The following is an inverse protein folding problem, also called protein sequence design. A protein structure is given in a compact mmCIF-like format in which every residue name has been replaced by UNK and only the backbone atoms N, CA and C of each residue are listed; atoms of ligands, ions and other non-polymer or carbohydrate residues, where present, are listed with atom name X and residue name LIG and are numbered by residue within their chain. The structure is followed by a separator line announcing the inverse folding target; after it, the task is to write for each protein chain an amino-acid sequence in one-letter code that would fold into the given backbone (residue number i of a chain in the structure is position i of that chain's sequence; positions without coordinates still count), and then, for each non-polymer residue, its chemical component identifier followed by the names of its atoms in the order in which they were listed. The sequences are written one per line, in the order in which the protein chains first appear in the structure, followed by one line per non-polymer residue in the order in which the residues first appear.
data_IF_217995333631
#
_entry.id   IF_217995333631
#
_cell.length_a   1.000
_cell.length_b   1.000
_cell.length_c   1.000
_cell.angle_alpha   90.00
_cell.angle_beta   90.00
_cell.angle_gamma   90.00
#
_symmetry.space_group_name_H-M   'P 1'
#
loop_
_entity.id
_entity.type
_entity.pdbx_description
1 polymer ?
#
# COMPACT_ATOMS: atom_id res chain seq x y z
N UNK A 1 -7.55 -10.65 -7.40
CA UNK A 1 -8.51 -9.49 -6.92
C UNK A 1 -8.26 -7.87 -6.80
N UNK A 2 -8.91 -7.09 -7.06
CA UNK A 2 -8.52 -5.26 -6.96
C UNK A 2 -7.82 -4.56 -6.28
N UNK A 3 -6.99 -4.14 -6.37
CA UNK A 3 -6.29 -3.25 -5.53
C UNK A 3 -7.18 -2.44 -4.78
N UNK A 4 -7.66 -2.58 -3.02
CA UNK A 4 -8.56 -2.41 -2.71
C UNK A 4 -7.41 -1.33 -1.27
N UNK A 5 -8.12 -0.10 -0.90
CA UNK A 5 -7.48 0.10 0.89
C UNK A 5 -9.47 0.81 1.15
N UNK A 6 -8.89 0.55 2.96
CA UNK A 6 -10.11 0.95 3.64
C UNK A 6 -9.59 2.79 4.21
N UNK A 7 -9.85 3.64 4.28
CA UNK A 7 -9.58 4.74 4.74
C UNK A 7 -10.93 5.12 5.75
N UNK A 8 -10.59 5.80 7.40
CA UNK A 8 -10.74 6.73 8.03
C UNK A 8 -11.65 7.29 7.66
N UNK A 9 -12.04 8.27 8.08
CA UNK A 9 -12.48 9.61 7.98
C UNK A 9 -11.72 10.97 8.27
N UNK A 10 -10.22 10.64 8.39
CA UNK A 10 -8.96 11.88 8.30
C UNK A 10 -8.15 11.13 7.45
N UNK A 11 -8.82 10.05 6.43
CA UNK A 11 -8.20 9.58 5.86
C UNK A 11 -6.55 8.62 5.91
N UNK A 12 -6.99 8.33 7.43
CA UNK A 12 -6.14 7.01 7.66
C UNK A 12 -6.13 5.66 7.36
N UNK A 13 -4.86 5.20 6.81
CA UNK A 13 -5.26 3.57 6.66
C UNK A 13 -5.54 3.06 7.70
N UNK A 14 -6.47 2.16 7.12
CA UNK A 14 -7.40 1.51 8.53
C UNK A 14 -7.03 -0.13 8.11
N UNK A 15 -7.42 -0.68 6.85
CA UNK A 15 -6.86 -1.86 6.46
C UNK A 15 -6.67 -1.44 4.71
N UNK A 16 -5.54 -2.83 3.90
CA UNK A 16 -5.35 -3.11 3.27
C UNK A 16 -5.79 -4.53 2.72
N UNK A 17 -6.27 -4.71 1.22
CA UNK A 17 -5.40 -6.05 0.40
C UNK A 17 -4.28 -5.92 -0.13
N UNK A 18 -4.15 -7.37 -0.05
CA UNK A 18 -2.61 -7.91 -0.55
C UNK A 18 -2.30 -6.70 -1.96
N UNK A 19 -3.15 -6.55 -2.80
CA UNK A 19 -3.25 -5.94 -3.88
C UNK A 19 -2.89 -4.31 -3.65
N UNK A 20 -3.63 -4.00 -2.67
CA UNK A 20 -4.06 -2.56 -2.68
C UNK A 20 -2.82 -2.01 -1.41
N UNK A 21 -2.31 -2.68 -0.70
CA UNK A 21 -1.05 -2.82 -0.30
C UNK A 21 0.55 -2.67 -1.74
N UNK A 22 0.42 -3.38 -2.11
CA UNK A 22 1.35 -3.77 -3.60
C UNK A 22 1.19 -2.28 -4.58
N UNK A 23 0.33 -1.77 -4.87
CA UNK A 23 -0.15 -0.71 -5.54
C UNK A 23 0.46 0.77 -4.98
N UNK A 24 -0.63 1.13 -3.51
CA UNK A 24 0.06 2.30 -3.20
C UNK A 24 1.37 2.68 -2.30
N UNK A 25 1.52 1.07 -1.52
CA UNK A 25 1.96 1.71 -0.27
C UNK A 25 2.76 0.26 -0.31
N UNK A 26 3.63 0.11 -0.98
CA UNK A 26 4.53 -1.29 -1.35
C UNK A 26 5.59 -1.03 -0.72
N UNK A 27 6.08 -0.38 -0.25
CA UNK A 27 7.51 0.05 0.78
C UNK A 27 7.04 0.21 2.35
N UNK A 28 5.81 0.30 2.83
CA UNK A 28 5.04 -0.01 4.44
C UNK A 28 4.96 -1.42 4.85
N UNK A 29 5.30 -1.29 5.85
CA UNK A 29 4.87 -3.11 6.40
C UNK A 29 3.67 -3.45 6.60
N UNK A 30 3.29 -5.29 6.25
CA UNK A 30 1.70 -5.39 5.44
C UNK A 30 0.57 -5.08 7.33
N UNK A 31 1.48 -4.97 8.16
CA UNK A 31 0.64 -4.98 9.34
C UNK A 31 0.49 -3.38 10.45
N UNK A 32 1.45 -2.63 9.46
CA UNK A 32 1.07 -1.08 9.88
C UNK A 32 -0.09 -0.70 10.12
N UNK A 33 -1.40 -0.94 9.43
CA UNK A 33 -2.79 -0.74 9.82
C UNK A 33 -3.32 -0.89 10.97
N UNK A 34 -2.47 -2.45 11.85
CA UNK A 34 -2.81 -2.72 12.66
C UNK A 34 -2.84 -1.98 14.08
N UNK A 35 -1.62 -0.91 14.08
CA UNK A 35 -1.12 -0.48 14.81
C UNK A 35 -1.69 1.29 15.21
N UNK A 36 -2.81 1.34 16.01
CA UNK A 36 -3.43 2.26 15.65
C UNK A 36 -2.75 3.72 15.46
N UNK A 37 -1.33 3.91 16.74
CA UNK A 37 -0.67 5.16 16.23
C UNK A 37 0.37 5.68 15.06
N UNK A 38 0.29 4.51 14.68
CA UNK A 38 1.30 4.25 13.28
C UNK A 38 0.54 4.42 12.41
N UNK A 39 -0.73 4.18 12.53
CA UNK A 39 -1.35 4.18 10.76
C UNK A 39 -0.80 4.96 10.04
N UNK A 40 -0.39 4.51 8.83
CA UNK A 40 -0.41 5.39 7.43
C UNK A 40 -1.34 6.29 7.59
N UNK A 41 -1.52 7.59 7.13
CA UNK A 41 -2.77 8.37 6.66
C UNK A 41 -2.23 8.79 4.77
N UNK A 42 -3.27 8.76 4.19
CA UNK A 42 -2.92 8.83 2.37
C UNK A 42 -2.86 10.55 2.60
N UNK A 43 -3.21 11.57 3.47
CA UNK A 43 -2.20 12.95 3.11
C UNK A 43 -1.22 13.14 3.31
N UNK A 44 -0.79 13.00 5.12
CA UNK A 44 0.88 12.36 5.22
C UNK A 44 1.07 11.42 3.70
N UNK A 45 0.95 10.55 3.25
CA UNK A 45 1.60 10.12 2.36
C UNK A 45 2.18 10.57 0.56
N UNK A 46 0.63 11.64 0.85
CA UNK A 46 0.70 12.05 -0.66
C UNK A 46 1.44 13.29 -0.38
N UNK A 47 1.87 14.20 0.56
CA UNK A 47 2.85 15.17 0.67
C UNK A 47 4.13 15.24 1.10
N UNK A 48 4.36 14.21 1.72
CA UNK A 48 5.46 13.56 3.03
C UNK A 48 6.36 12.42 2.63
N UNK A 49 5.46 11.43 1.59
CA UNK A 49 6.39 10.19 1.59
C UNK A 49 6.89 10.62 -0.21
N UNK A 50 8.17 10.33 -0.43
CA UNK A 50 8.88 10.32 -1.79
C UNK A 50 8.30 9.10 -2.46
N UNK A 51 7.97 8.28 -2.04
CA UNK A 51 7.31 6.83 -2.65
C UNK A 51 5.79 7.23 -3.28
N UNK A 52 5.34 7.56 -2.96
CA UNK A 52 3.70 8.53 -3.19
C UNK A 52 3.94 9.36 -4.03
N UNK A 53 4.81 10.12 -3.69
CA UNK A 53 5.36 11.32 -4.68
C UNK A 53 5.89 10.76 -6.07
N UNK A 54 6.58 9.93 -6.00
CA UNK A 54 6.93 9.39 -7.73
C UNK A 54 6.23 8.38 -7.85
N UNK A 55 5.08 7.81 -7.07
CA UNK A 55 4.43 6.99 -7.80
C UNK A 55 3.02 7.79 -8.56
N UNK A 56 2.82 9.12 -8.53
CA UNK A 56 1.72 9.66 -8.89
C UNK A 56 2.42 10.60 -10.03
N UNK A 57 3.73 10.98 -10.05
CA UNK A 57 4.43 11.86 -11.11
C UNK A 57 3.77 12.99 -11.33
N UNK A 58 3.66 13.19 -12.73
CA UNK A 58 2.70 14.18 -13.38
C UNK A 58 1.52 14.37 -12.87
N UNK A 59 0.27 13.28 -12.17
CA UNK A 59 -0.67 13.43 -11.68
C UNK A 59 -0.61 14.00 -10.29
N UNK A 60 0.55 14.03 -9.99
CA UNK A 60 1.14 14.36 -8.26
C UNK A 60 0.28 15.73 -7.69
N UNK A 61 0.34 17.19 -9.04
CA UNK A 61 -0.18 17.95 -8.55
C UNK A 61 -1.75 18.12 -8.62
N UNK A 62 -2.52 16.79 -8.69
CA UNK A 62 -3.89 16.72 -9.19
C UNK A 62 -3.80 16.43 -7.82
N UNK A 63 -3.30 14.95 -7.47
CA UNK A 63 -3.64 14.30 -6.12
C UNK A 63 -3.48 14.99 -4.89
N UNK A 64 -3.01 16.05 -5.15
CA UNK A 64 -2.22 16.78 -3.97
C UNK A 64 -3.42 17.32 -3.38
N UNK A 65 -4.33 18.56 -4.84
CA UNK A 65 -5.71 19.00 -4.37
C UNK A 65 -7.01 18.12 -4.04
N UNK A 66 -7.02 16.93 -4.89
CA UNK A 66 -8.18 16.02 -4.14
C UNK A 66 -7.84 15.66 -2.67
N UNK A 67 -6.63 15.04 -2.22
CA UNK A 67 -5.98 14.82 -0.52
C UNK A 67 -6.76 16.67 0.20
N UNK A 68 -6.32 17.63 -0.16
CA UNK A 68 -6.58 18.75 0.45
C UNK A 68 -8.24 19.16 0.34
N UNK A 69 -8.55 18.81 -0.77
CA UNK A 69 -10.40 19.17 -0.57
C UNK A 69 -11.07 17.77 0.15
N UNK A 70 -10.62 16.85 0.16
CA UNK A 70 -11.20 15.56 1.08
C UNK A 70 -10.91 16.31 2.85
N UNK A 71 -9.81 17.22 3.18
CA UNK A 71 -9.64 17.22 4.20
C UNK A 71 -10.26 18.88 4.52
N UNK A 72 -10.65 19.48 3.36
CA UNK A 72 -11.69 20.61 3.60
C UNK A 72 -13.05 20.05 4.00
N UNK A 73 -13.19 19.35 3.38
CA UNK A 73 -14.32 18.55 3.50
C UNK A 73 -14.71 18.10 5.12
N UNK A 74 -13.68 17.18 5.65
CA UNK A 74 -13.34 16.48 6.78
C UNK A 74 -13.39 17.49 7.89
N UNK A 75 -13.38 18.92 7.63
CA UNK A 75 -13.22 19.78 8.42
C UNK A 75 -15.03 20.84 8.71
N UNK A 76 -15.24 20.60 7.37
CA UNK A 76 -16.77 21.40 7.98
C UNK A 76 -17.79 20.39 8.13
N UNK A 77 -17.46 18.64 8.44
CA UNK A 77 -17.85 17.46 8.91
C UNK A 77 -17.78 17.12 10.47
N UNK A 78 -16.43 18.00 10.83
CA UNK A 78 -15.96 17.68 12.05
C UNK A 78 -15.17 19.15 12.21
N UNK A 79 -15.31 20.08 12.68
CA UNK A 79 -14.48 21.15 13.08
C UNK A 79 -14.17 20.89 14.49
N UNK A 80 -14.63 20.29 15.45
CA UNK A 80 -13.69 20.15 16.83
C UNK A 80 -13.19 19.00 16.69
N UNK A 81 -12.50 18.24 15.69
CA UNK A 81 -11.39 17.23 15.79
C UNK A 81 -9.92 17.43 15.84
N UNK A 82 -9.75 17.41 17.11
CA UNK A 82 -8.53 17.61 17.43
C UNK A 82 -7.13 16.91 16.96
N UNK A 83 -7.64 15.67 16.47
CA UNK A 83 -6.59 15.15 16.19
C UNK A 83 -6.41 15.29 14.09
N UNK A 84 -7.99 16.05 13.62
CA UNK A 84 -7.49 16.37 12.33
C UNK A 84 -7.08 17.84 12.40
N UNK A 85 -7.24 18.50 13.64
CA UNK A 85 -6.51 19.88 13.14
C UNK A 85 -5.20 19.93 13.42
N UNK A 86 -4.59 18.81 14.07
CA UNK A 86 -3.23 18.33 14.29
C UNK A 86 -2.72 17.92 13.24
N UNK A 87 -3.27 17.31 12.01
CA UNK A 87 -3.03 16.64 10.98
C UNK A 87 -2.34 18.01 9.97
N UNK A 88 -3.44 18.98 9.70
CA UNK A 88 -3.42 20.06 9.15
C UNK A 88 -2.47 20.82 9.61
N UNK A 89 -2.50 20.82 10.34
CA UNK A 89 -1.23 21.98 11.30
C UNK A 89 0.65 21.31 10.63
N UNK A 90 0.63 19.75 11.15
CA UNK A 90 1.56 19.24 10.93
C UNK A 90 1.68 19.10 9.59
N UNK A 91 0.37 19.15 7.85
CA UNK A 91 1.22 19.22 6.70
C UNK A 91 1.28 20.92 6.45
N UNK A 92 0.85 21.35 7.20
CA UNK A 92 0.94 23.13 6.70
C UNK A 92 2.11 23.69 7.00
N UNK A 93 3.21 22.75 8.21
CA UNK A 93 4.34 23.04 8.34
C UNK A 93 5.27 22.40 8.09
N UNK A 94 5.29 20.94 7.08
CA UNK A 94 6.46 20.19 6.73
C UNK A 94 5.77 20.22 5.26
N UNK A 95 4.91 20.87 4.72
CA UNK A 95 4.86 21.09 2.99
C UNK A 95 4.25 22.55 2.51
N UNK A 96 5.20 23.06 2.00
CA UNK A 96 5.28 24.48 1.63
C UNK A 96 3.92 24.07 0.74
N UNK A 97 3.93 23.20 -0.43
CA UNK A 97 2.55 22.99 -1.23
C UNK A 97 1.42 22.88 -0.60
N UNK A 98 1.55 21.80 0.61
CA UNK A 98 -0.07 21.61 1.32
C UNK A 98 -0.45 23.39 2.02
N UNK A 99 0.63 24.32 2.26
CA UNK A 99 0.36 25.43 3.00
C UNK A 99 -0.65 26.33 1.65
N UNK A 100 0.24 26.06 0.28
CA UNK A 100 -0.36 27.03 -1.14
C UNK A 100 -1.88 26.98 -0.89
N UNK A 101 -1.79 24.82 -1.20
CA UNK A 101 -3.41 24.60 -1.40
C UNK A 101 -4.30 24.96 -0.62
N UNK A 102 -3.82 24.92 0.80
CA UNK A 102 -4.37 25.35 2.36
C UNK A 102 -4.82 26.73 2.00
N UNK A 103 -4.33 27.43 1.70
CA UNK A 103 -4.45 29.02 1.86
C UNK A 103 -5.25 29.38 0.54
N UNK A 104 -5.06 29.14 -0.62
CA UNK A 104 -6.33 29.05 -2.07
C UNK A 104 -7.87 28.70 -1.85
N UNK A 105 -8.06 28.10 -0.81
CA UNK A 105 -9.60 27.94 0.04
C UNK A 105 -10.72 27.56 -1.20
N UNK A 106 -10.07 27.25 -2.66
CA UNK A 106 -11.13 26.68 -3.86
C UNK A 106 -11.19 24.92 -3.61
N UNK A 107 -12.38 24.92 -2.99
CA UNK A 107 -13.54 23.70 -3.68
C UNK A 107 -14.04 23.57 -5.26
N UNK A 108 -12.82 22.33 -6.00
CA UNK A 108 -13.32 22.04 -7.12
C UNK A 108 -14.33 21.22 -6.68
N UNK A 109 -15.52 20.59 -7.71
CA UNK A 109 -15.70 19.53 -7.74
C UNK A 109 -14.76 18.40 -7.78
N UNK A 110 -14.99 16.87 -8.05
CA UNK A 110 -13.77 16.20 -7.82
C UNK A 110 -14.04 15.23 -8.96
N UNK A 111 -13.61 15.95 -10.20
CA UNK A 111 -13.93 15.83 -11.65
C UNK A 111 -13.62 14.64 -12.28
N UNK A 112 -12.24 14.01 -11.81
CA UNK A 112 -11.95 12.39 -12.50
C UNK A 112 -11.32 12.09 -11.68
N UNK A 113 -11.77 10.46 -11.62
CA UNK A 113 -10.99 9.41 -10.28
C UNK A 113 -10.13 9.18 -10.99
N UNK A 114 -9.61 8.78 -12.26
CA UNK A 114 -8.59 8.72 -13.06
C UNK A 114 -7.10 9.08 -13.03
N UNK A 115 -5.89 8.67 -12.36
CA UNK A 115 -4.30 9.11 -12.63
C UNK A 115 -3.79 7.97 -13.48
N UNK A 116 -2.93 8.97 -13.80
CA UNK A 116 -1.65 8.13 -14.25
C UNK A 116 -0.36 7.63 -13.16
N UNK A 117 0.19 6.78 -13.29
CA UNK A 117 0.89 6.41 -12.11
C UNK A 117 2.00 5.70 -12.89
N UNK A 118 3.35 5.85 -11.92
CA UNK A 118 4.57 5.28 -12.34
C UNK A 118 5.24 4.45 -11.40
N UNK A 119 4.81 3.05 -11.60
CA UNK A 119 4.68 2.09 -10.52
C UNK A 119 6.42 1.38 -10.49
N UNK A 120 7.19 1.30 -9.26
CA UNK A 120 8.33 0.75 -9.52
C UNK A 120 8.75 -0.85 -10.15
N UNK A 121 7.58 -1.47 -9.83
CA UNK A 121 7.92 -2.87 -10.12
C UNK A 121 7.29 -3.32 -12.17
N UNK A 122 6.17 -2.38 -12.16
CA UNK A 122 5.09 -2.41 -13.37
C UNK A 122 5.38 -1.18 -14.37
N UNK A 123 5.94 -0.30 -14.19
CA UNK A 123 6.15 0.78 -15.07
C UNK A 123 4.70 1.57 -14.83
N UNK A 124 4.52 2.16 -15.98
CA UNK A 124 3.50 3.31 -16.17
C UNK A 124 1.98 2.60 -16.43
N UNK A 125 1.28 3.00 -15.80
CA UNK A 125 0.09 2.95 -15.25
C UNK A 125 -1.45 4.18 -15.49
N UNK A 126 -2.35 3.72 -16.23
CA UNK A 126 -3.64 5.00 -15.98
C UNK A 126 -4.27 4.11 -15.43
N UNK A 127 -5.03 3.94 -14.30
CA UNK A 127 -6.05 3.32 -13.27
C UNK A 127 -7.13 4.43 -13.03
N UNK A 128 -8.07 3.88 -13.02
CA UNK A 128 -9.81 4.35 -12.47
C UNK A 128 -9.73 4.42 -10.42
N UNK A 129 -9.58 5.20 -10.00
CA UNK A 129 -10.10 5.27 -8.50
C UNK A 129 -11.56 5.47 -8.34
N UNK A 130 -11.97 4.46 -7.95
CA UNK A 130 -13.58 4.03 -7.52
C UNK A 130 -13.66 4.08 -5.81
N UNK A 131 -14.37 5.61 -5.20
CA UNK A 131 -14.03 5.42 -3.78
C UNK A 131 -15.97 5.32 -3.35
N UNK A 132 -16.15 3.95 -2.48
CA UNK A 132 -17.13 3.61 -1.88
C UNK A 132 -17.47 3.98 -0.73
N UNK A 133 -18.10 4.92 -0.53
CA UNK A 133 -18.46 5.25 1.06
C UNK A 133 -19.43 4.10 1.90
N UNK A 134 -19.26 3.99 2.94
CA UNK A 134 -19.40 2.89 4.04
C UNK A 134 -20.17 3.67 4.60
N UNK A 135 -21.61 2.80 4.46
CA UNK A 135 -22.88 3.26 5.60
C UNK A 135 -22.56 3.39 6.93
N UNK A 136 -23.17 4.30 7.86
CA UNK A 136 -23.21 4.10 9.16
C UNK A 136 -21.80 4.35 10.29
N UNK A 137 -20.65 3.11 9.43
CA UNK A 137 -18.69 3.46 9.71
C UNK A 137 -18.33 4.86 9.79
N UNK A 138 -18.88 5.99 10.72
CA UNK A 138 -18.81 7.31 11.15
C UNK A 138 -17.87 7.90 10.01
N UNK A 139 -17.64 7.50 9.09
CA UNK A 139 -17.03 8.40 7.55
C UNK A 139 -16.20 7.79 6.80
N UNK A 140 -15.62 6.27 7.24
CA UNK A 140 -15.44 5.37 6.54
C UNK A 140 -15.37 5.09 4.83
N UNK A 141 -14.23 4.68 4.20
CA UNK A 141 -14.43 4.85 2.53
C UNK A 141 -13.47 3.65 2.06
N UNK A 142 -13.72 3.00 1.29
CA UNK A 142 -13.06 2.06 0.65
C UNK A 142 -12.28 2.69 -0.64
N UNK A 143 -11.28 2.64 -1.06
CA UNK A 143 -10.77 3.10 -2.22
C UNK A 143 -10.46 1.80 -3.26
N UNK A 144 -10.87 1.47 -4.25
CA UNK A 144 -10.61 0.73 -5.29
C UNK A 144 -9.92 0.81 -6.84
N UNK A 145 -8.82 0.62 -6.83
CA UNK A 145 -8.53 0.60 -8.02
C UNK A 145 -8.91 -0.41 -9.26
N UNK A 146 -9.16 0.37 -10.87
CA UNK A 146 -9.07 -0.67 -11.88
C UNK A 146 -8.44 -0.03 -12.96
N UNK A 147 -8.52 -1.16 -14.08
CA UNK A 147 -8.17 -0.70 -15.24
C UNK A 147 -9.09 -1.23 -16.55
N UNK A 148 -9.21 -0.65 -17.33
CA UNK A 148 -10.48 -0.44 -18.91
C UNK A 148 -9.70 -2.28 -19.46
N UNK A 149 -10.68 -2.77 -19.74
CA UNK A 149 -10.19 -4.53 -19.63
C UNK A 149 -9.73 -4.18 -20.98
N UNK A 150 -8.17 -5.38 -21.45
CA UNK A 150 -7.67 -5.07 -22.78
C UNK A 150 -6.50 -4.54 -22.73
N UNK A 151 -6.66 -3.40 -21.66
CA UNK A 151 -5.35 -2.12 -21.96
C UNK A 151 -3.81 -2.76 -21.08
N UNK A 152 -3.02 -2.04 -21.35
CA UNK A 152 -1.72 -2.39 -20.52
C UNK A 152 -1.89 -2.03 -19.34
N UNK A 153 -2.28 -0.83 -18.95
CA UNK A 153 -2.98 -0.85 -17.08
C UNK A 153 -3.43 -1.75 -16.90
N UNK A 154 -4.37 -2.40 -17.07
CA UNK A 154 -5.24 -4.08 -16.75
C UNK A 154 -4.12 -4.90 -16.83
N UNK A 155 -3.47 -5.10 -17.79
CA UNK A 155 -1.88 -6.33 -17.58
C UNK A 155 -1.29 -5.75 -16.78
N UNK A 156 -0.70 -4.67 -16.33
CA UNK A 156 0.21 -4.18 -15.14
C UNK A 156 -0.25 -4.54 -13.84
N UNK A 157 -1.89 -4.07 -13.57
CA UNK A 157 -2.31 -4.50 -12.31
C UNK A 157 -2.57 -5.81 -12.01
N UNK A 158 -2.76 -7.45 -13.22
CA UNK A 158 -2.46 -8.24 -13.01
C UNK A 158 -0.47 -8.73 -13.08
N UNK A 159 -0.17 -8.35 -13.36
CA UNK A 159 1.34 -8.32 -13.13
C UNK A 159 1.78 -8.27 -11.74
N UNK A 160 1.02 -7.22 -10.76
CA UNK A 160 1.35 -6.77 -10.11
C UNK A 160 0.40 -7.37 -8.84
N UNK A 161 -0.61 -8.04 -8.96
CA UNK A 161 -1.25 -9.24 -7.99
C UNK A 161 -0.51 -10.30 -8.30
N UNK A 162 0.37 -10.84 -9.14
CA UNK A 162 1.13 -11.52 -9.02
C UNK A 162 2.53 -11.51 -8.13
N UNK A 163 2.99 -11.01 -8.97
CA UNK A 163 4.44 -9.78 -7.97
C UNK A 163 4.17 -9.82 -6.28
N UNK A 164 3.00 -9.37 -6.27
CA UNK A 164 2.41 -9.66 -4.33
C UNK A 164 2.11 -11.24 -3.94
N UNK A 165 2.64 -11.66 -4.42
CA UNK A 165 2.37 -13.62 -4.33
C UNK A 165 3.98 -13.83 -3.23
N UNK A 166 3.73 -13.76 -2.26
CA UNK A 166 4.85 -14.80 -1.94
C UNK A 166 4.93 -15.30 -2.50
N UNK A 167 6.30 -16.09 -3.30
CA UNK A 167 6.69 -17.09 -3.67
C UNK A 167 6.97 -18.26 -2.54
N UNK A 168 6.26 -19.01 -2.03
CA UNK A 168 6.56 -20.22 -1.11
C UNK A 168 7.21 -21.08 -1.84
N UNK A 169 8.67 -20.66 -2.22
CA UNK A 169 9.47 -21.87 -2.42
C UNK A 169 9.25 -23.44 -1.93
N UNK A 170 9.29 -24.56 -2.14
CA UNK A 170 8.96 -25.98 -1.45
C UNK A 170 10.64 -26.26 -1.11
N UNK A 171 10.70 -26.09 0.36
CA UNK A 171 12.18 -26.07 0.76
C UNK A 171 11.45 -28.19 0.75
N UNK A 172 12.57 -28.24 -0.39
CA UNK A 172 12.83 -29.73 -0.76
C UNK A 172 13.54 -30.47 0.50
N UNK A 173 12.80 -30.92 1.54
CA UNK A 173 13.67 -31.85 2.18
C UNK A 173 14.80 -32.78 2.15
N UNK A 174 15.65 -33.08 1.92
CA UNK A 174 16.49 -33.84 1.38
C UNK A 174 16.54 -34.63 2.22
N UNK A 175 16.11 -35.60 2.23
CA UNK A 175 15.98 -37.05 3.52
C UNK A 175 17.43 -37.52 2.99
N UNK A 176 17.84 -37.76 4.14
CA UNK A 176 19.56 -38.07 4.38
C UNK A 176 20.03 -39.56 3.80
N UNK A 177 20.89 -39.39 3.09
CA UNK A 177 21.53 -40.40 2.50
C UNK A 177 22.84 -39.90 3.08
N UNK A 178 24.21 -40.28 3.56
CA UNK A 178 24.10 -41.73 3.77
C UNK A 178 25.21 -41.95 5.35
N UNK A 179 25.68 -42.67 5.73
CA UNK A 179 26.29 -43.89 5.20
C UNK A 179 26.14 -45.29 6.84
N UNK A 180 26.23 -46.52 6.47
CA UNK A 180 26.92 -47.10 7.41
C UNK A 180 27.79 -48.44 7.02
N UNK A 181 28.88 -48.13 7.96
CA UNK A 181 29.96 -49.57 7.51
C UNK A 181 29.97 -49.86 9.02
N UNK A 182 30.05 -51.39 9.18
CA UNK A 182 30.93 -51.96 10.36
C UNK A 182 30.46 -53.31 10.67
N UNK A 183 30.55 -54.45 10.10
CA UNK A 183 30.10 -55.61 10.22
C UNK A 183 31.98 -56.36 10.71
N UNK A 184 32.31 -57.08 11.43
CA UNK A 184 34.04 -57.43 11.52
C UNK A 184 34.16 -58.82 11.53
N UNK A 185 34.66 -59.36 10.15
CA UNK A 185 34.95 -61.05 10.24
C UNK A 185 36.10 -60.44 9.04
N UNK A 186 37.26 -60.81 9.70
CA UNK A 186 38.50 -61.69 8.97
C UNK A 186 39.69 -60.75 9.89
N UNK A 187 40.59 -61.59 10.37
CA UNK A 187 40.86 -63.45 10.70
C UNK A 187 41.75 -63.95 11.58
N UNK A 188 42.01 -64.73 11.95
CA UNK A 188 42.57 -65.54 12.30
C UNK A 188 43.59 -65.63 13.77
N UNK A 189 43.71 -65.68 14.68
CA UNK A 189 45.26 -66.66 15.08
C UNK A 189 44.59 -67.74 15.70
N UNK A 190 46.00 -69.11 15.50
CA UNK A 190 45.85 -69.85 15.96
C UNK A 190 47.26 -70.63 16.09
N UNK A 191 47.19 -70.58 17.67
CA UNK A 191 48.23 -71.67 18.37
C UNK A 191 48.09 -72.45 19.39
N UNK A 192 49.01 -73.65 19.30
CA UNK A 192 48.16 -74.51 20.66
C UNK A 192 49.66 -74.86 21.31
N UNK A 193 49.41 -74.85 22.53
CA UNK A 193 49.71 -75.57 23.96
C UNK A 193 49.16 -75.57 25.28
#
# INVERSE_FOLDING_TARGET
DAPAVVLGRRSDVLAWNRTGRALFAGHLDPHIPDQPDQRPNTARLVFLDAHTRDLYDVDWPKKARDAVGKLRLAVGQHPDDPRLAALIGELAMKSVEFATMWSEHRVRKWDLATYRMHHPLVGRMQLNLQTVNVPQEGGQRIVVATADAGTTSAAALCLLARAGVPTAVPTVRQAGRTEAPGSPWDGADSRSR
#
